data_IF_397489203305
#
_entry.id   IF_397489203305
#
_cell.length_a   1.000
_cell.length_b   1.000
_cell.length_c   1.000
_cell.angle_alpha   90.00
_cell.angle_beta   90.00
_cell.angle_gamma   90.00
#
_symmetry.space_group_name_H-M   'P 1'
#
loop_
_entity.id
_entity.type
_entity.pdbx_description
1 polymer ?
#
# COMPACT_ATOMS: atom_id res chain seq x y z
N UNK A 1 -40.81 30.28 58.04
CA UNK A 1 -41.22 29.08 56.73
C UNK A 1 -40.92 29.58 55.83
N UNK A 2 -39.96 29.78 54.53
CA UNK A 2 -40.15 30.53 53.04
C UNK A 2 -39.43 29.15 52.67
N UNK A 3 -40.31 28.18 51.82
CA UNK A 3 -39.93 27.24 50.98
C UNK A 3 -39.25 28.02 49.42
N UNK A 4 -38.03 28.05 49.10
CA UNK A 4 -37.41 28.06 47.76
C UNK A 4 -37.19 27.28 47.04
N UNK A 5 -37.82 27.45 45.83
CA UNK A 5 -38.09 26.35 44.98
C UNK A 5 -36.74 27.06 43.85
N UNK A 6 -35.91 25.84 43.70
CA UNK A 6 -34.44 25.79 42.80
C UNK A 6 -35.13 25.03 41.05
N UNK A 7 -34.97 25.70 40.82
CA UNK A 7 -35.79 25.35 39.33
C UNK A 7 -34.34 25.20 38.61
N UNK A 8 -34.00 23.81 38.19
CA UNK A 8 -33.18 22.90 37.35
C UNK A 8 -33.09 23.13 35.62
N UNK A 9 -33.20 24.35 35.37
CA UNK A 9 -33.00 24.39 33.82
C UNK A 9 -32.00 23.26 33.32
N UNK A 10 -32.37 22.26 33.24
CA UNK A 10 -31.50 20.99 31.94
C UNK A 10 -31.30 21.70 30.70
N UNK A 11 -30.20 22.01 29.87
CA UNK A 11 -29.84 22.22 28.97
C UNK A 11 -29.52 20.87 28.45
N UNK A 12 -30.37 20.33 27.68
CA UNK A 12 -30.02 19.34 26.40
C UNK A 12 -29.81 20.04 25.32
N UNK A 13 -28.44 20.14 25.62
CA UNK A 13 -27.69 20.10 23.80
C UNK A 13 -27.81 19.09 22.99
N UNK A 14 -28.51 18.19 22.45
CA UNK A 14 -28.63 17.41 20.94
C UNK A 14 -27.44 17.84 19.71
N UNK A 15 -26.16 17.03 20.17
CA UNK A 15 -25.36 17.01 19.34
C UNK A 15 -25.62 16.16 18.09
N UNK A 16 -26.61 16.25 18.12
CA UNK A 16 -26.95 15.18 16.55
C UNK A 16 -25.92 15.52 15.43
N UNK A 17 -24.94 15.01 15.56
CA UNK A 17 -23.57 14.73 14.97
C UNK A 17 -24.19 13.44 14.02
N UNK A 18 -24.29 13.89 12.82
CA UNK A 18 -24.98 12.65 11.84
C UNK A 18 -24.27 11.77 11.64
N UNK A 19 -24.28 10.15 12.00
CA UNK A 19 -23.41 9.29 11.79
C UNK A 19 -23.05 8.77 10.40
N UNK A 20 -23.67 9.56 9.64
CA UNK A 20 -23.92 9.11 8.17
C UNK A 20 -22.52 9.73 7.77
N UNK A 21 -22.16 10.98 8.34
CA UNK A 21 -21.04 12.13 7.82
C UNK A 21 -19.89 11.57 8.19
N UNK A 22 -19.73 10.93 9.34
CA UNK A 22 -18.80 10.23 10.07
C UNK A 22 -18.43 9.67 9.17
N UNK A 23 -19.16 8.19 8.89
CA UNK A 23 -18.76 7.32 7.86
C UNK A 23 -18.56 7.89 6.38
N UNK A 24 -18.53 8.94 6.20
CA UNK A 24 -18.91 9.16 4.71
C UNK A 24 -17.20 9.92 4.84
N UNK A 25 -17.09 10.81 5.84
CA UNK A 25 -15.33 10.96 6.11
C UNK A 25 -13.99 9.79 6.61
N UNK A 26 -14.80 8.87 6.90
CA UNK A 26 -13.97 7.47 6.94
C UNK A 26 -13.54 7.18 5.77
N UNK A 27 -14.84 6.76 5.15
CA UNK A 27 -14.74 6.16 4.15
C UNK A 27 -14.31 6.81 2.57
N UNK A 28 -14.05 8.09 2.84
CA UNK A 28 -13.11 9.12 1.68
C UNK A 28 -12.04 9.05 2.30
N UNK A 29 -11.48 8.90 3.62
CA UNK A 29 -10.63 8.94 4.06
C UNK A 29 -9.60 7.33 3.61
N UNK A 30 -10.30 6.45 3.96
CA UNK A 30 -9.67 4.97 3.71
C UNK A 30 -9.78 4.78 2.11
N UNK A 31 -9.81 5.89 1.53
CA UNK A 31 -9.87 5.50 -0.46
C UNK A 31 -8.86 6.47 -0.98
N UNK A 32 -8.72 7.49 0.21
CA UNK A 32 -7.21 8.41 -0.60
C UNK A 32 -6.29 8.04 -0.36
N UNK A 33 -5.25 7.93 -1.39
CA UNK A 33 -4.49 7.50 -1.58
C UNK A 33 -3.38 8.22 -0.64
N UNK A 34 -2.30 7.33 0.32
CA UNK A 34 -1.35 7.95 0.85
C UNK A 34 -0.89 9.30 0.29
N UNK A 35 -0.92 10.69 1.18
CA UNK A 35 -0.12 11.34 0.25
C UNK A 35 1.50 10.93 -0.14
N UNK A 36 1.93 11.63 -0.72
CA UNK A 36 2.77 11.53 -1.55
C UNK A 36 3.86 12.42 -0.38
N UNK A 37 4.86 11.58 0.14
CA UNK A 37 5.67 12.22 1.41
C UNK A 37 6.47 13.31 0.03
N UNK A 38 6.72 14.03 0.61
CA UNK A 38 7.92 14.96 -0.35
C UNK A 38 8.65 14.37 -1.08
N UNK A 39 8.98 14.95 -1.73
CA UNK A 39 10.51 14.04 -2.79
C UNK A 39 11.61 15.26 -2.31
N UNK A 40 12.88 14.50 -2.04
CA UNK A 40 14.24 14.95 -1.41
C UNK A 40 14.69 15.42 -2.62
N UNK A 41 15.18 16.75 -3.21
CA UNK A 41 15.61 17.06 -3.97
C UNK A 41 16.98 16.27 -4.90
N UNK A 42 17.66 14.71 -3.43
CA UNK A 42 18.18 14.06 -3.60
C UNK A 42 17.62 12.71 -4.43
N UNK A 43 16.17 12.66 -4.43
CA UNK A 43 15.59 11.40 -4.91
C UNK A 43 15.51 11.43 -6.53
N UNK A 44 15.84 10.52 -7.08
CA UNK A 44 15.81 9.91 -8.06
C UNK A 44 14.17 9.92 -8.50
N UNK A 45 13.53 10.84 -9.90
CA UNK A 45 12.26 10.82 -10.17
C UNK A 45 11.99 9.48 -11.02
N UNK A 46 10.63 9.23 -10.80
CA UNK A 46 10.08 8.47 -12.17
C UNK A 46 9.36 9.34 -13.18
N UNK A 47 9.69 9.38 -14.48
CA UNK A 47 9.56 9.97 -15.99
C UNK A 47 9.00 9.18 -16.80
N UNK A 48 7.97 9.15 -16.45
CA UNK A 48 6.82 8.12 -17.09
C UNK A 48 5.15 8.82 -17.59
N UNK A 49 5.19 9.61 -18.14
CA UNK A 49 4.22 10.48 -18.41
C UNK A 49 2.81 9.49 -18.75
N UNK A 50 1.54 9.40 -18.36
CA UNK A 50 0.51 9.11 -18.05
C UNK A 50 0.34 7.59 -17.17
N UNK A 51 1.24 7.48 -16.14
CA UNK A 51 1.05 6.32 -14.99
C UNK A 51 0.80 7.35 -13.74
N UNK A 52 0.65 6.38 -13.09
CA UNK A 52 0.23 6.80 -11.57
C UNK A 52 1.53 7.35 -10.70
N UNK A 53 2.95 6.82 -11.24
CA UNK A 53 3.97 7.28 -10.98
C UNK A 53 4.92 8.55 -11.45
N UNK A 54 4.23 9.07 -12.24
CA UNK A 54 4.96 10.10 -12.95
C UNK A 54 5.43 11.39 -11.74
N UNK A 55 6.53 11.84 -12.21
CA UNK A 55 7.33 13.20 -10.97
C UNK A 55 7.14 12.51 -9.18
N UNK A 56 7.15 11.05 -9.01
CA UNK A 56 7.17 10.38 -7.66
C UNK A 56 8.86 10.22 -8.00
N UNK A 57 9.14 10.18 -6.43
CA UNK A 57 10.59 9.39 -6.07
C UNK A 57 10.42 7.67 -6.85
N UNK A 58 11.51 7.35 -7.12
CA UNK A 58 11.64 5.82 -7.51
C UNK A 58 11.51 4.93 -5.99
N UNK A 59 11.94 5.57 -5.24
CA UNK A 59 11.90 4.74 -4.18
C UNK A 59 10.59 4.68 -3.46
N UNK A 60 9.64 5.80 -3.40
CA UNK A 60 8.48 5.80 -3.17
C UNK A 60 7.37 4.78 -4.21
N UNK A 61 7.82 5.32 -5.34
CA UNK A 61 6.75 4.33 -6.43
C UNK A 61 6.88 2.96 -6.06
N UNK A 62 8.11 2.45 -6.32
CA UNK A 62 8.69 1.02 -5.88
C UNK A 62 7.94 0.36 -4.41
N UNK A 63 7.97 1.09 -3.51
CA UNK A 63 7.62 1.04 -2.06
C UNK A 63 5.93 0.94 -1.97
N UNK A 64 5.50 1.46 -2.91
CA UNK A 64 3.82 1.62 -2.81
C UNK A 64 3.75 0.43 -4.40
N UNK A 65 4.21 -0.28 -5.16
CA UNK A 65 4.18 -1.11 -5.73
C UNK A 65 4.32 -2.83 -4.53
N UNK A 66 5.12 -2.37 -4.13
CA UNK A 66 5.98 -3.64 -3.04
C UNK A 66 4.85 -3.90 -2.12
N UNK A 67 4.22 -3.16 -1.43
CA UNK A 67 3.22 -2.86 -0.81
C UNK A 67 1.79 -3.41 -1.14
N UNK A 68 1.42 -3.29 -2.14
CA UNK A 68 0.09 -3.59 -2.78
C UNK A 68 0.44 -5.35 -3.42
N UNK A 69 1.41 -5.90 -4.01
CA UNK A 69 2.16 -7.19 -3.91
C UNK A 69 1.89 -7.70 -2.78
N UNK A 70 2.66 -7.48 -2.01
CA UNK A 70 2.76 -7.76 -0.07
C UNK A 70 0.70 -7.94 0.24
N UNK A 71 0.34 -7.00 0.02
CA UNK A 71 -1.36 -7.16 -0.02
C UNK A 71 -2.07 -8.59 -0.66
N UNK A 72 -1.48 -8.24 -1.75
CA UNK A 72 -1.60 -9.40 -3.18
C UNK A 72 -1.50 -10.47 -2.42
N UNK A 73 -0.32 -11.07 -2.10
CA UNK A 73 -0.06 -12.41 -1.15
C UNK A 73 -0.70 -12.84 0.19
N UNK A 74 -0.68 -11.74 0.82
CA UNK A 74 -1.94 -12.28 2.07
C UNK A 74 -3.53 -12.77 1.72
N UNK A 75 -3.81 -11.60 0.91
CA UNK A 75 -5.33 -12.04 0.29
C UNK A 75 -5.37 -13.45 -0.66
N UNK A 76 -4.09 -13.42 -0.86
CA UNK A 76 -3.80 -15.19 -1.83
C UNK A 76 -3.75 -16.04 -0.69
N UNK A 77 -3.14 -16.22 -0.10
CA UNK A 77 -2.70 -16.79 1.46
C UNK A 77 -4.07 -16.95 1.96
N UNK A 78 -5.19 -16.39 2.72
CA UNK A 78 -5.89 -16.68 3.33
C UNK A 78 -7.23 -17.23 2.50
N UNK A 79 -7.38 -16.84 1.27
CA UNK A 79 -8.11 -17.18 0.33
C UNK A 79 -7.71 -19.08 0.06
N UNK A 80 -6.22 -19.34 0.16
CA UNK A 80 -6.11 -20.28 0.25
C UNK A 80 -6.17 -21.61 1.44
N UNK A 81 -5.79 -21.38 2.73
CA UNK A 81 -6.08 -21.41 4.19
C UNK A 81 -8.01 -21.62 3.69
N UNK A 82 -8.74 -21.06 3.44
CA UNK A 82 -10.47 -20.78 3.19
C UNK A 82 -10.13 -22.39 2.45
N UNK A 83 -9.64 -22.15 0.87
CA UNK A 83 -10.06 -23.56 -0.01
C UNK A 83 -9.46 -24.89 0.63
N UNK A 84 -8.17 -24.93 1.51
CA UNK A 84 -7.45 -26.09 2.36
C UNK A 84 -8.76 -26.40 3.47
N UNK A 85 -9.10 -25.70 4.32
CA UNK A 85 -9.58 -25.95 5.38
C UNK A 85 -11.00 -25.66 5.66
N UNK A 86 -11.86 -24.72 5.05
CA UNK A 86 -13.20 -24.39 5.38
C UNK A 86 -13.87 -24.94 3.83
N UNK A 87 -13.58 -24.55 2.52
CA UNK A 87 -14.06 -25.87 1.80
C UNK A 87 -13.14 -26.03 0.77
N UNK A 88 -12.97 -27.76 1.39
CA UNK A 88 -11.81 -28.84 0.55
C UNK A 88 -11.94 -28.35 -0.49
N UNK A 89 -10.86 -27.68 -1.69
CA UNK A 89 -11.00 -27.29 -3.01
C UNK A 89 -9.20 -27.67 -3.18
N UNK A 90 -8.82 -28.93 -3.37
CA UNK A 90 -7.26 -29.03 -3.80
C UNK A 90 -6.64 -27.98 -4.99
N UNK A 91 -7.81 -28.09 -6.14
CA UNK A 91 -7.37 -27.22 -7.29
C UNK A 91 -7.05 -25.52 -7.05
N UNK A 92 -8.16 -25.38 -6.13
CA UNK A 92 -8.23 -23.66 -6.34
C UNK A 92 -7.09 -23.49 -5.02
N UNK A 93 -6.61 -24.27 -4.26
CA UNK A 93 -5.72 -24.31 -3.05
C UNK A 93 -4.28 -24.02 -3.80
N UNK A 94 -4.13 -25.17 -4.28
CA UNK A 94 -2.87 -25.21 -5.48
C UNK A 94 -2.90 -23.98 -6.27
N UNK A 95 -3.62 -23.49 -7.01
CA UNK A 95 -3.62 -22.27 -7.72
C UNK A 95 -3.59 -20.90 -6.82
N UNK A 96 -4.08 -21.13 -5.77
CA UNK A 96 -4.00 -20.02 -5.11
C UNK A 96 -2.88 -19.47 -3.84
N UNK A 97 -2.18 -20.76 -3.88
CA UNK A 97 -0.66 -20.76 -3.36
C UNK A 97 -0.11 -20.05 -4.19
N UNK A 98 0.13 -20.76 -5.66
CA UNK A 98 0.79 -20.28 -6.80
C UNK A 98 1.22 -19.13 -6.71
N UNK A 99 0.02 -18.07 -6.46
CA UNK A 99 -0.60 -16.71 -7.06
C UNK A 99 -0.42 -15.89 -5.65
N UNK A 100 -0.01 -16.49 -4.54
CA UNK A 100 0.29 -15.66 -3.39
C UNK A 100 1.72 -15.78 -3.54
N UNK A 101 2.69 -16.56 -4.00
CA UNK A 101 4.06 -17.02 -4.04
C UNK A 101 4.55 -15.94 -5.14
N UNK A 102 4.07 -15.71 -6.07
CA UNK A 102 3.99 -15.14 -7.24
C UNK A 102 4.03 -13.31 -6.67
N UNK A 103 3.06 -13.40 -6.08
CA UNK A 103 3.05 -11.99 -5.23
C UNK A 103 4.36 -11.37 -3.96
N UNK A 104 4.25 -12.62 -3.49
CA UNK A 104 5.60 -12.57 -2.61
C UNK A 104 6.76 -12.11 -3.26
N UNK A 105 7.10 -12.95 -4.37
CA UNK A 105 8.67 -12.44 -5.35
C UNK A 105 8.13 -11.05 -5.96
N UNK A 106 7.51 -10.72 -6.36
CA UNK A 106 6.90 -9.01 -7.16
C UNK A 106 7.04 -8.35 -6.32
N UNK A 107 6.64 -8.43 -4.33
CA UNK A 107 6.92 -7.32 -3.28
C UNK A 107 8.20 -7.50 -2.86
N UNK A 108 8.58 -8.58 -3.31
CA UNK A 108 10.36 -8.71 -2.71
C UNK A 108 11.33 -7.62 -3.42
N UNK A 109 11.31 -8.20 -5.16
CA UNK A 109 11.53 -7.24 -5.56
C UNK A 109 11.70 -5.60 -5.62
N UNK A 110 10.39 -5.71 -5.73
CA UNK A 110 10.25 -3.89 -5.53
C UNK A 110 10.67 -3.29 -4.02
N UNK A 111 11.00 -4.34 -2.94
CA UNK A 111 10.79 -3.24 -1.60
C UNK A 111 12.93 -3.65 -1.85
N UNK A 112 13.42 -4.72 -2.55
CA UNK A 112 14.61 -4.29 -2.80
C UNK A 112 14.90 -2.76 -3.80
N UNK A 113 14.26 -2.67 -5.06
CA UNK A 113 14.45 -1.44 -5.62
C UNK A 113 14.11 -0.26 -4.94
N UNK A 114 13.04 -0.41 -3.73
CA UNK A 114 13.01 1.00 -2.89
C UNK A 114 14.31 1.12 -2.23
N UNK A 115 14.61 0.06 -1.33
CA UNK A 115 15.90 0.51 -0.71
C UNK A 115 16.90 0.80 -1.25
N UNK A 116 17.74 -0.06 -2.30
CA UNK A 116 18.70 0.24 -3.50
C UNK A 116 18.49 1.61 -3.48
N UNK A 117 17.12 2.60 -4.23
CA UNK A 117 17.11 3.89 -4.32
C UNK A 117 17.22 4.85 -2.63
N UNK A 118 16.74 4.40 -2.09
CA UNK A 118 17.08 5.22 -0.68
C UNK A 118 18.40 5.40 -0.18
N UNK A 119 19.09 4.03 -0.42
CA UNK A 119 20.29 3.77 0.05
C UNK A 119 21.60 5.24 -0.54
N UNK A 120 21.17 4.84 -2.27
CA UNK A 120 22.12 5.54 -3.29
C UNK A 120 22.24 6.75 -3.46
N UNK A 121 20.35 6.95 -3.18
CA UNK A 121 20.25 8.79 -3.37
C UNK A 121 20.08 10.05 -1.91
N UNK A 122 19.79 8.83 -0.41
CA UNK A 122 19.63 9.74 0.43
C UNK A 122 20.98 9.11 1.46
N UNK A 123 21.66 8.48 0.82
CA UNK A 123 23.01 8.01 1.85
C UNK A 123 23.08 7.59 2.97
N UNK A 124 21.26 7.24 3.56
CA UNK A 124 21.17 6.13 4.21
C UNK A 124 21.44 4.66 4.46
N UNK A 125 21.27 3.97 5.96
CA UNK A 125 21.56 2.84 6.53
C UNK A 125 19.97 2.06 5.38
N UNK A 126 20.73 0.60 5.28
CA UNK A 126 19.65 -0.29 5.04
C UNK A 126 18.48 -0.21 6.11
N UNK A 127 18.81 -0.27 7.42
CA UNK A 127 17.91 0.07 7.92
C UNK A 127 17.53 1.10 7.87
N UNK A 128 17.44 2.19 7.94
CA UNK A 128 16.58 3.20 8.16
C UNK A 128 15.99 2.99 6.44
N UNK A 129 16.35 3.09 5.12
CA UNK A 129 15.70 2.51 4.42
C UNK A 129 14.99 1.66 4.23
N UNK A 130 14.74 0.56 4.58
CA UNK A 130 13.42 -0.23 5.64
C UNK A 130 12.72 0.29 6.19
N UNK A 131 12.76 1.36 7.34
CA UNK A 131 12.07 1.97 8.02
C UNK A 131 11.21 2.99 7.26
N UNK A 132 11.56 3.57 6.01
CA UNK A 132 11.65 4.81 5.46
C UNK A 132 10.34 4.24 4.43
N UNK A 133 10.51 3.08 3.62
CA UNK A 133 9.86 2.51 2.51
C UNK A 133 8.49 1.82 3.08
N UNK A 134 8.74 1.46 4.37
CA UNK A 134 7.55 0.48 4.97
C UNK A 134 6.32 0.97 5.53
N UNK A 135 6.45 2.50 6.04
CA UNK A 135 5.47 2.84 5.78
C UNK A 135 4.56 3.35 4.78
N UNK A 136 5.18 3.41 3.87
CA UNK A 136 4.88 3.86 2.27
C UNK A 136 3.76 2.79 2.01
N UNK A 137 4.75 1.63 2.16
CA UNK A 137 4.04 0.16 1.53
C UNK A 137 2.98 -0.13 2.41
N UNK A 138 3.11 -0.36 3.55
CA UNK A 138 2.07 -0.58 4.64
C UNK A 138 0.97 -0.01 4.35
N UNK A 139 1.17 1.56 4.19
CA UNK A 139 -0.12 2.38 3.37
C UNK A 139 -0.66 2.06 2.69
N UNK A 140 0.09 1.87 1.36
CA UNK A 140 -0.47 1.45 -0.26
C UNK A 140 -1.14 -0.05 0.04
N UNK A 141 -0.90 -0.61 0.28
CA UNK A 141 -1.31 -1.99 0.74
C UNK A 141 -2.33 -2.64 1.79
N UNK A 142 -2.33 -1.86 2.62
CA UNK A 142 -3.64 -1.84 3.43
C UNK A 142 -5.40 -1.61 3.07
N UNK A 143 -5.24 -0.57 2.28
CA UNK A 143 -6.04 0.03 1.76
C UNK A 143 -7.41 -0.80 0.79
N UNK A 144 -6.60 -2.02 0.27
CA UNK A 144 -7.23 -3.30 -0.59
C UNK A 144 -7.65 -4.06 0.31
N UNK A 145 -8.96 -4.42 0.10
CA UNK A 145 -9.58 -5.51 1.15
C UNK A 145 -10.05 -6.70 -0.16
N UNK A 146 -10.05 -6.25 -1.55
CA UNK A 146 -9.87 -7.64 -1.96
C UNK A 146 -9.04 -7.81 -2.92
N UNK A 147 -8.96 -9.08 -3.49
CA UNK A 147 -7.69 -9.27 -4.76
C UNK A 147 -8.01 -8.78 -6.11
N UNK A 148 -9.30 -8.58 -6.22
CA UNK A 148 -9.73 -7.41 -7.75
C UNK A 148 -9.25 -6.45 -7.88
N UNK A 149 -9.54 -5.70 -6.63
CA UNK A 149 -9.14 -4.41 -6.32
C UNK A 149 -7.59 -4.21 -6.31
N UNK A 150 -6.92 -4.89 -5.12
CA UNK A 150 -5.35 -4.89 -5.55
C UNK A 150 -4.33 -5.28 -6.70
N UNK A 151 -4.99 -6.27 -7.59
CA UNK A 151 -4.62 -6.56 -8.82
C UNK A 151 -5.09 -5.62 -9.70
N UNK A 152 -5.95 -4.61 -9.52
CA UNK A 152 -6.27 -3.14 -10.17
C UNK A 152 -5.03 -1.74 -10.58
N UNK A 153 -5.16 -2.01 -9.00
CA UNK A 153 -3.56 -1.15 -8.42
C UNK A 153 -2.20 -1.80 -8.94
N UNK A 154 -2.37 -2.68 -8.98
CA UNK A 154 -1.08 -3.32 -9.12
C UNK A 154 -0.39 -3.38 -10.74
N UNK A 155 -2.12 -2.94 -11.91
CA UNK A 155 -1.50 -2.98 -13.16
C UNK A 155 -0.55 -2.03 -13.49
N UNK A 156 0.09 -0.81 -13.40
CA UNK A 156 1.19 -0.18 -13.62
C UNK A 156 2.42 -0.28 -13.17
N UNK A 157 2.46 -1.06 -12.03
CA UNK A 157 3.88 -1.36 -11.54
C UNK A 157 4.71 -2.06 -12.47
N UNK A 158 4.53 -3.28 -13.50
CA UNK A 158 5.16 -3.96 -14.50
C UNK A 158 6.09 -2.74 -15.17
N UNK A 159 5.47 -1.61 -15.87
CA UNK A 159 5.86 -1.08 -16.42
C UNK A 159 6.74 0.36 -15.62
N UNK A 160 6.48 0.64 -14.30
CA UNK A 160 7.60 0.85 -13.67
C UNK A 160 9.01 0.54 -12.94
N UNK A 161 8.36 -0.78 -13.37
CA UNK A 161 10.33 -1.52 -12.91
C UNK A 161 10.27 -1.89 -14.51
N UNK A 162 10.24 -1.85 -15.72
CA UNK A 162 10.96 -1.57 -17.14
C UNK A 162 11.50 -0.30 -17.31
N UNK A 163 10.52 1.25 -16.70
CA UNK A 163 11.35 1.92 -17.00
C UNK A 163 12.57 2.60 -15.84
N UNK A 164 12.45 1.39 -14.38
CA UNK A 164 13.60 1.49 -14.00
C UNK A 164 14.82 0.89 -14.56
N UNK A 165 14.31 -0.20 -14.96
CA UNK A 165 15.62 -0.78 -16.08
C UNK A 165 16.22 -0.32 -17.11
N UNK A 166 15.42 0.28 -17.48
CA UNK A 166 15.86 1.35 -18.67
C UNK A 166 16.69 2.72 -18.08
N UNK A 167 16.53 3.46 -17.08
CA UNK A 167 16.89 4.47 -16.69
C UNK A 167 17.97 4.23 -15.68
N UNK A 168 17.88 3.02 -14.75
CA UNK A 168 18.70 2.74 -14.01
C UNK A 168 18.85 1.60 -13.37
N UNK A 169 19.66 0.92 -14.57
CA UNK A 169 20.04 -0.90 -14.97
C UNK A 169 20.64 -1.23 -13.77
N UNK A 170 21.94 -0.32 -13.31
CA UNK A 170 22.63 -0.73 -12.01
C UNK A 170 22.05 -0.74 -10.55
N UNK A 171 20.62 -0.11 -10.56
CA UNK A 171 19.73 -0.46 -9.39
C UNK A 171 19.24 -1.64 -9.87
N UNK A 172 18.15 -1.46 -10.54
CA UNK A 172 17.30 -2.32 -11.45
C UNK A 172 17.51 -3.73 -11.77
N UNK A 173 18.84 -4.11 -12.10
CA UNK A 173 19.16 -5.33 -13.22
C UNK A 173 19.37 -6.50 -12.30
N UNK A 174 19.96 -6.34 -10.74
CA UNK A 174 20.02 -7.31 -9.78
C UNK A 174 18.94 -7.83 -9.16
N UNK A 175 17.74 -7.27 -9.36
CA UNK A 175 16.42 -7.78 -8.87
C UNK A 175 16.07 -9.10 -9.61
N UNK A 176 15.60 -10.25 -9.16
CA UNK A 176 15.39 -11.21 -9.74
C UNK A 176 14.07 -11.21 -9.69
N UNK A 177 14.20 -11.69 -10.84
CA UNK A 177 12.89 -11.95 -12.12
C UNK A 177 11.50 -11.43 -11.15
N UNK A 178 11.40 -10.52 -11.70
CA UNK A 178 9.19 -10.06 -11.30
C UNK A 178 9.24 -10.92 -12.55
N UNK A 179 8.00 -12.24 -11.84
CA UNK A 179 7.09 -13.33 -12.61
C UNK A 179 6.03 -12.45 -13.17
N UNK A 180 6.34 -12.68 -14.63
CA UNK A 180 5.16 -12.35 -15.23
C UNK A 180 3.56 -12.76 -15.59
#
# INVERSE_FOLDING_TARGET
MRRGAVTLIALAIAATLSTADAARRLKKQEDAAPAPVAADKRDRVVTAPGTPFNGRAFWQAAAQCGGIYFRLNTLYSDAAISAKVIKPDPAAFTRLSKDADGASVNATAFFDVSERFLVADRKVTREDAVMTYDNVAYSAGDRFKSVEAALQAAKPCPELYKVCRGAFPQVCNDTSALVN
#
